data_IF_538605148622
#
_entry.id   IF_538605148622
#
_cell.length_a   1.000
_cell.length_b   1.000
_cell.length_c   1.000
_cell.angle_alpha   90.00
_cell.angle_beta   90.00
_cell.angle_gamma   90.00
#
_symmetry.space_group_name_H-M   'P 1'
#
loop_
_entity.id
_entity.type
_entity.pdbx_description
1 polymer ?
#
# COMPACT_ATOMS: atom_id res chain seq x y z
N UNK A 1 -21.23 7.06 17.85
CA UNK A 1 -19.61 6.89 17.27
C UNK A 1 -20.15 7.39 15.44
N UNK A 2 -19.06 8.03 15.68
CA UNK A 2 -18.68 8.76 14.03
C UNK A 2 -18.36 7.77 13.09
N UNK A 3 -19.20 8.21 12.24
CA UNK A 3 -18.90 7.51 10.79
C UNK A 3 -17.69 6.39 10.28
N UNK A 4 -16.64 7.55 10.28
CA UNK A 4 -14.99 7.33 9.89
C UNK A 4 -14.61 6.35 10.90
N UNK A 5 -15.32 6.31 11.89
CA UNK A 5 -14.25 5.31 13.42
C UNK A 5 -14.86 4.22 13.00
N UNK A 6 -16.29 3.76 12.60
CA UNK A 6 -16.45 2.55 11.86
C UNK A 6 -16.13 2.18 11.03
N UNK A 7 -15.92 3.37 9.31
CA UNK A 7 -15.73 2.69 8.58
C UNK A 7 -14.44 2.36 8.43
N UNK A 8 -13.53 2.70 9.01
CA UNK A 8 -11.96 2.80 8.95
C UNK A 8 -11.36 2.18 9.47
N UNK A 9 -12.06 1.66 10.72
CA UNK A 9 -11.32 0.70 11.77
C UNK A 9 -12.23 -0.68 12.14
N UNK A 10 -13.22 -0.17 13.05
CA UNK A 10 -14.15 -1.23 13.76
C UNK A 10 -15.11 -1.63 13.11
N UNK A 11 -15.69 -1.65 12.07
CA UNK A 11 -16.07 -2.22 10.71
C UNK A 11 -15.62 -2.59 9.65
N UNK A 12 -13.99 -2.41 9.53
CA UNK A 12 -13.15 -2.48 8.08
C UNK A 12 -13.23 -4.02 8.51
N UNK A 13 -12.86 -4.29 7.05
CA UNK A 13 -12.14 -5.83 7.03
C UNK A 13 -11.19 -5.80 6.12
N UNK A 14 -10.58 -6.95 5.53
CA UNK A 14 -9.63 -7.18 4.98
C UNK A 14 -10.30 -8.45 3.80
N UNK A 15 -10.36 -7.93 2.63
CA UNK A 15 -11.74 -8.78 2.04
C UNK A 15 -10.41 -9.42 1.14
N UNK A 16 -11.22 -10.94 0.34
CA UNK A 16 -10.11 -11.78 -0.64
C UNK A 16 -11.28 -12.00 -1.90
N UNK A 17 -12.29 -11.61 -1.53
CA UNK A 17 -13.22 -11.64 -2.66
C UNK A 17 -13.75 -10.38 -3.27
N UNK A 18 -14.02 -10.04 -4.26
CA UNK A 18 -14.97 -8.78 -5.04
C UNK A 18 -15.90 -8.86 -5.99
N UNK A 19 -16.47 -7.70 -5.60
CA UNK A 19 -17.05 -7.88 -7.30
C UNK A 19 -16.86 -7.85 -8.25
N UNK A 20 -15.81 -7.17 -8.39
CA UNK A 20 -15.14 -7.52 -10.20
C UNK A 20 -15.15 -6.32 -10.96
N UNK A 21 -16.13 -4.95 -9.94
CA UNK A 21 -15.68 -3.83 -10.40
C UNK A 21 -14.44 -3.06 -10.44
N UNK A 22 -13.59 -2.76 -11.38
CA UNK A 22 -12.84 -1.64 -11.84
C UNK A 22 -13.57 -0.08 -10.62
N UNK A 23 -12.37 0.64 -10.10
CA UNK A 23 -12.78 1.62 -9.28
C UNK A 23 -12.09 2.82 -10.48
N UNK A 24 -12.55 3.88 -10.90
CA UNK A 24 -12.61 4.69 -11.37
C UNK A 24 -11.16 5.65 -11.45
N UNK A 25 -10.67 6.07 -12.80
CA UNK A 25 -9.38 6.98 -11.99
C UNK A 25 -9.44 7.99 -10.89
N UNK A 26 -10.34 8.44 -11.20
CA UNK A 26 -10.72 10.01 -9.80
C UNK A 26 -10.77 9.37 -8.78
N UNK A 27 -11.12 8.08 -8.56
CA UNK A 27 -11.55 7.44 -7.30
C UNK A 27 -9.72 6.73 -6.73
N UNK A 28 -9.11 6.08 -7.55
CA UNK A 28 -7.91 5.84 -7.60
C UNK A 28 -6.73 6.96 -7.33
N UNK A 29 -6.84 8.04 -7.81
CA UNK A 29 -6.45 9.76 -7.44
C UNK A 29 -6.95 10.44 -6.45
N UNK A 30 -8.01 9.84 -5.98
CA UNK A 30 -8.97 10.24 -4.24
C UNK A 30 -8.10 9.67 -3.50
N UNK A 31 -8.09 8.28 -3.85
CA UNK A 31 -7.32 7.30 -2.67
C UNK A 31 -5.55 7.76 -2.51
N UNK A 32 -4.56 8.16 -3.46
CA UNK A 32 -3.57 8.78 -3.42
C UNK A 32 -3.31 9.95 -2.94
N UNK A 33 -4.46 10.69 -2.78
CA UNK A 33 -5.01 12.49 -2.65
C UNK A 33 -4.55 12.33 -0.76
N UNK A 34 -5.14 11.98 -0.34
CA UNK A 34 -5.32 11.17 1.21
C UNK A 34 -4.05 10.23 1.53
N UNK A 35 -3.33 9.58 0.55
CA UNK A 35 -2.64 8.40 1.05
C UNK A 35 -1.52 9.43 1.50
N UNK A 36 -0.84 10.25 0.60
CA UNK A 36 0.42 11.04 0.44
C UNK A 36 0.29 11.93 1.57
N UNK A 37 -0.93 12.12 2.50
CA UNK A 37 -1.04 13.14 3.42
C UNK A 37 0.09 12.11 4.80
N UNK A 38 0.29 11.23 4.43
CA UNK A 38 1.37 10.11 5.68
C UNK A 38 2.07 10.83 6.26
N UNK A 39 2.66 11.15 7.54
CA UNK A 39 3.71 11.63 7.81
C UNK A 39 4.84 11.15 7.35
N UNK A 40 6.06 11.28 7.14
CA UNK A 40 7.31 10.49 7.03
C UNK A 40 7.93 11.21 7.43
N UNK A 41 9.57 10.50 8.11
CA UNK A 41 10.82 11.36 8.54
C UNK A 41 11.42 12.03 6.99
N UNK A 42 11.54 13.31 7.34
CA UNK A 42 12.30 14.47 6.85
C UNK A 42 11.10 14.57 5.86
N UNK A 43 10.17 14.10 5.71
CA UNK A 43 8.59 14.39 4.54
C UNK A 43 9.56 13.51 2.98
N UNK A 44 10.33 12.50 3.70
CA UNK A 44 10.96 11.35 2.78
C UNK A 44 9.79 11.16 1.46
N UNK A 45 8.71 10.91 1.68
CA UNK A 45 7.85 10.25 0.75
C UNK A 45 7.97 9.46 0.16
N UNK A 46 8.75 7.86 0.43
CA UNK A 46 9.44 6.40 -0.45
C UNK A 46 8.60 6.09 -1.13
N UNK A 47 6.90 6.06 -0.74
CA UNK A 47 6.13 5.17 -1.14
C UNK A 47 6.22 5.24 -2.68
N UNK A 48 5.86 4.56 -3.26
CA UNK A 48 5.38 4.05 -5.16
C UNK A 48 4.50 3.33 -5.27
N UNK A 49 3.44 4.05 -5.95
CA UNK A 49 2.40 3.18 -6.52
C UNK A 49 1.96 2.45 -8.02
N UNK A 50 1.70 1.58 -8.45
CA UNK A 50 1.14 1.29 -9.72
C UNK A 50 -0.03 0.71 -9.84
N UNK A 51 -1.34 1.69 -9.92
CA UNK A 51 -2.50 0.88 -9.76
C UNK A 51 -2.79 0.37 -10.85
N UNK A 52 -3.09 -1.20 -10.63
CA UNK A 52 -3.43 -1.86 -11.54
C UNK A 52 -4.88 -1.41 -11.66
N UNK A 53 -5.69 -1.68 -13.38
CA UNK A 53 -6.87 -1.25 -13.18
C UNK A 53 -7.28 -1.72 -14.91
N UNK A 54 -7.02 -3.09 -15.48
CA UNK A 54 -7.71 -3.51 -16.39
C UNK A 54 -7.69 -4.74 -16.46
N UNK A 55 -8.72 -5.52 -16.66
CA UNK A 55 -8.86 -6.75 -17.01
C UNK A 55 -7.07 -7.50 -17.36
N UNK A 56 -6.80 -6.95 -18.41
CA UNK A 56 -5.21 -7.24 -18.86
C UNK A 56 -4.27 -7.40 -17.52
N UNK A 57 -4.08 -6.10 -17.26
CA UNK A 57 -2.76 -5.86 -16.17
C UNK A 57 -2.85 -6.58 -14.87
N UNK A 58 -4.44 -6.61 -14.75
CA UNK A 58 -4.81 -7.73 -13.00
C UNK A 58 -4.71 -8.86 -13.83
N UNK A 59 -4.73 -9.83 -14.85
CA UNK A 59 -4.43 -11.03 -14.56
C UNK A 59 -2.74 -11.29 -15.05
N UNK A 60 -2.17 -9.91 -15.67
CA UNK A 60 -0.96 -9.99 -15.48
C UNK A 60 -0.20 -10.24 -14.14
N UNK A 61 -1.34 -9.56 -12.99
CA UNK A 61 -0.90 -9.15 -11.57
C UNK A 61 -1.15 -10.50 -10.70
N UNK A 62 -1.68 -11.17 -11.49
CA UNK A 62 -2.19 -12.99 -10.93
C UNK A 62 -1.30 -13.81 -11.38
N UNK A 63 -0.89 -13.34 -12.42
CA UNK A 63 0.42 -14.25 -12.72
C UNK A 63 1.37 -14.42 -11.61
N UNK A 64 1.92 -13.07 -11.06
CA UNK A 64 2.84 -12.90 -10.30
C UNK A 64 2.65 -13.56 -9.17
N UNK A 65 1.50 -13.59 -8.58
CA UNK A 65 0.95 -13.82 -7.73
C UNK A 65 1.37 -15.33 -7.08
N UNK A 66 1.68 -15.69 -5.93
CA UNK A 66 1.41 -17.13 -5.24
C UNK A 66 0.88 -18.15 -5.31
N UNK A 67 0.19 -18.95 -5.46
CA UNK A 67 -0.99 -19.97 -6.04
C UNK A 67 -2.24 -19.63 -5.45
N UNK A 68 -2.10 -19.66 -3.96
CA UNK A 68 -3.48 -18.85 -3.10
C UNK A 68 -3.52 -17.70 -3.09
N UNK A 69 -3.09 -16.85 -3.53
CA UNK A 69 -3.30 -15.24 -4.05
C UNK A 69 -4.06 -15.32 -5.41
N UNK A 70 -3.59 -16.05 -6.47
CA UNK A 70 -4.02 -15.51 -7.71
C UNK A 70 -5.52 -15.77 -7.98
N UNK A 71 -6.23 -16.63 -7.57
CA UNK A 71 -7.67 -16.41 -7.67
C UNK A 71 -7.93 -14.83 -6.64
N UNK A 72 -7.70 -14.51 -6.04
CA UNK A 72 -8.33 -13.41 -5.02
C UNK A 72 -7.83 -12.34 -6.14
N UNK A 73 -6.29 -11.97 -6.67
CA UNK A 73 -6.06 -10.89 -7.32
C UNK A 73 -7.20 -11.18 -8.44
N UNK A 74 -7.59 -11.83 -9.25
CA UNK A 74 -8.40 -12.14 -10.41
C UNK A 74 -10.01 -11.50 -10.06
N UNK A 75 -10.44 -11.73 -8.88
CA UNK A 75 -11.73 -11.39 -8.13
C UNK A 75 -11.96 -9.85 -8.21
N UNK A 76 -10.57 -9.12 -7.64
CA UNK A 76 -10.60 -7.47 -7.60
C UNK A 76 -10.44 -7.32 -9.15
N UNK A 77 -11.33 -6.37 -9.43
CA UNK A 77 -11.25 -5.24 -10.20
C UNK A 77 -9.85 -4.25 -10.48
N UNK A 78 -9.59 -3.49 -9.11
CA UNK A 78 -8.29 -2.60 -9.35
C UNK A 78 -7.58 -3.35 -8.13
N UNK A 79 -6.31 -3.22 -8.31
CA UNK A 79 -5.31 -2.98 -7.52
C UNK A 79 -4.01 -2.12 -6.96
N UNK A 80 -3.70 -1.58 -6.02
CA UNK A 80 -2.38 -0.75 -6.23
C UNK A 80 -1.21 -1.75 -5.88
N UNK A 81 0.07 -1.62 -6.52
CA UNK A 81 0.95 -2.46 -6.23
C UNK A 81 1.81 -1.18 -5.31
N UNK A 82 2.16 -1.74 -4.03
CA UNK A 82 3.23 -0.68 -3.29
C UNK A 82 4.06 -0.75 -3.26
N UNK A 83 5.64 -0.11 -3.76
CA UNK A 83 6.51 -0.14 -3.77
C UNK A 83 7.66 1.28 -2.79
N UNK A 84 8.54 0.77 -2.48
CA UNK A 84 9.46 1.91 -1.70
C UNK A 84 10.38 2.19 -2.85
N UNK A 85 10.76 3.85 -2.86
CA UNK A 85 11.76 4.00 -3.94
C UNK A 85 12.99 4.40 -3.31
N UNK A 86 14.25 3.17 -3.34
CA UNK A 86 15.78 3.46 -2.56
C UNK A 86 16.11 5.08 -3.14
N UNK A 87 15.72 5.89 -4.37
CA UNK A 87 16.23 6.83 -4.80
C UNK A 87 15.32 8.16 -3.93
N UNK A 88 14.16 8.28 -3.25
CA UNK A 88 13.57 8.74 -2.41
C UNK A 88 14.18 10.48 -2.21
N UNK A 89 15.26 9.86 -1.79
CA UNK A 89 16.32 11.50 -1.20
C UNK A 89 16.16 12.23 -2.59
N UNK A 90 16.26 11.93 -3.90
CA UNK A 90 16.40 12.68 -4.48
C UNK A 90 15.12 13.62 -5.13
N UNK A 91 14.48 13.45 -4.42
CA UNK A 91 12.61 14.68 -4.13
C UNK A 91 13.06 15.14 -3.06
N UNK A 92 14.63 15.72 -2.23
CA UNK A 92 14.25 16.26 -1.26
C UNK A 92 14.08 17.95 -1.16
N UNK A 93 14.78 18.24 -2.50
CA UNK A 93 14.96 19.72 -3.00
C UNK A 93 13.26 20.06 -3.02
N UNK A 94 12.33 19.33 -3.51
CA UNK A 94 11.00 19.91 -3.23
C UNK A 94 10.39 19.16 -1.86
N UNK A 95 10.49 18.62 -1.09
CA UNK A 95 9.78 17.41 -0.42
C UNK A 95 10.37 18.36 1.18
N UNK A 96 10.97 18.35 1.12
CA UNK A 96 12.02 19.42 2.14
C UNK A 96 13.30 20.24 1.83
N UNK A 97 12.90 21.55 1.55
CA UNK A 97 13.37 22.39 1.04
C UNK A 97 14.76 23.15 2.19
N UNK A 98 14.57 22.90 3.53
CA UNK A 98 14.61 23.55 4.71
C UNK A 98 15.64 22.61 4.86
N UNK A 99 16.20 21.32 4.23
CA UNK A 99 17.37 20.45 4.38
C UNK A 99 19.08 21.27 4.07
N UNK A 100 19.50 21.77 4.92
CA UNK A 100 20.97 21.81 4.38
C UNK A 100 21.66 20.64 3.83
N UNK A 101 21.97 19.87 3.67
CA UNK A 101 22.33 18.29 2.75
C UNK A 101 20.99 17.34 2.93
N UNK A 102 20.75 18.10 1.93
CA UNK A 102 19.98 16.56 1.11
C UNK A 102 20.24 15.69 0.69
N UNK A 103 21.28 15.36 0.05
CA UNK A 103 22.22 14.20 -0.47
C UNK A 103 22.33 13.24 0.49
N UNK A 104 22.73 13.56 1.94
CA UNK A 104 23.29 12.85 3.22
C UNK A 104 23.14 11.54 2.62
N UNK A 105 21.57 11.19 2.35
CA UNK A 105 21.04 9.68 2.61
C UNK A 105 21.39 9.05 1.24
N UNK A 106 22.12 9.61 -0.02
CA UNK A 106 22.72 8.82 -0.83
C UNK A 106 24.50 8.72 -0.26
N UNK A 107 24.39 8.74 0.44
CA UNK A 107 26.11 8.31 1.28
C UNK A 107 25.61 6.79 2.43
N UNK A 108 24.39 6.89 2.94
CA UNK A 108 24.24 5.40 3.71
C UNK A 108 24.61 4.36 3.04
N UNK A 109 25.00 3.61 4.22
CA UNK A 109 24.78 2.26 3.54
C UNK A 109 23.43 1.63 3.16
N UNK A 110 23.80 0.81 1.88
CA UNK A 110 22.46 0.04 1.39
C UNK A 110 21.47 -0.57 2.37
N UNK A 111 21.62 -1.14 3.61
CA UNK A 111 20.65 -1.94 3.97
C UNK A 111 20.57 -0.66 4.95
N UNK A 112 20.84 0.53 5.54
CA UNK A 112 19.91 1.85 5.75
C UNK A 112 19.31 2.47 4.98
N UNK A 113 19.62 2.78 3.95
CA UNK A 113 18.75 3.39 2.96
C UNK A 113 17.04 2.54 3.08
N UNK A 114 17.67 1.28 2.60
CA UNK A 114 16.47 0.20 2.62
C UNK A 114 15.25 0.19 3.77
N UNK A 115 16.26 0.51 5.05
CA UNK A 115 15.41 -0.27 6.13
C UNK A 115 14.58 1.55 6.25
N UNK A 116 15.04 2.84 5.79
CA UNK A 116 14.72 3.87 6.30
C UNK A 116 13.91 4.04 5.34
N UNK A 117 13.77 3.37 3.86
CA UNK A 117 12.12 3.64 2.91
C UNK A 117 11.40 2.75 3.01
N UNK A 118 11.63 1.84 3.37
CA UNK A 118 10.68 0.51 3.66
C UNK A 118 9.80 0.68 5.04
N UNK A 119 10.48 1.56 6.07
CA UNK A 119 9.75 1.88 7.04
C UNK A 119 9.05 2.99 7.13
N UNK A 120 9.09 4.05 6.17
CA UNK A 120 8.45 5.28 5.50
C UNK A 120 7.38 4.78 4.66
N UNK A 121 8.02 3.65 4.24
CA UNK A 121 6.85 3.79 2.70
C UNK A 121 5.88 2.99 4.01
N UNK A 122 5.29 1.85 4.56
CA UNK A 122 5.04 1.00 5.48
C UNK A 122 3.65 2.41 6.05
N UNK A 123 3.88 3.49 6.62
CA UNK A 123 3.54 4.51 6.96
C UNK A 123 2.65 4.66 6.25
N UNK A 124 3.13 5.14 5.02
CA UNK A 124 2.41 5.91 3.71
C UNK A 124 1.24 4.78 3.13
N UNK A 125 2.00 3.28 3.11
CA UNK A 125 0.61 1.77 2.66
C UNK A 125 -0.02 2.30 4.16
N UNK A 126 0.09 2.24 5.36
CA UNK A 126 -0.84 2.44 6.51
C UNK A 126 -2.10 3.42 6.06
N UNK A 127 -1.61 4.38 5.82
CA UNK A 127 -2.76 5.39 5.24
C UNK A 127 -3.37 5.28 3.79
N UNK A 128 -2.51 4.29 3.03
CA UNK A 128 -3.81 4.23 1.52
C UNK A 128 -4.74 3.57 2.15
N UNK A 129 -4.54 1.96 2.81
CA UNK A 129 -5.44 1.61 3.31
C UNK A 129 -6.76 2.29 4.28
N UNK A 130 -6.22 3.20 5.30
CA UNK A 130 -7.13 4.18 6.11
C UNK A 130 -8.04 5.04 4.66
N UNK A 131 -7.18 5.62 4.02
CA UNK A 131 -8.08 6.41 2.54
C UNK A 131 -8.84 5.94 1.93
N UNK A 132 -8.86 4.83 1.37
CA UNK A 132 -9.43 3.66 0.51
C UNK A 132 -10.40 3.37 1.44
N UNK A 133 -10.75 3.26 2.48
CA UNK A 133 -11.80 3.17 3.48
C UNK A 133 -13.07 4.21 4.06
N UNK A 134 -11.96 5.40 3.87
CA UNK A 134 -12.56 6.47 4.36
C UNK A 134 -13.23 6.95 3.17
N UNK A 135 -13.11 6.86 1.77
CA UNK A 135 -13.84 7.06 0.31
C UNK A 135 -14.53 5.59 0.21
N UNK A 136 -14.88 4.90 1.02
CA UNK A 136 -16.01 3.77 1.01
C UNK A 136 -15.74 2.22 0.20
N UNK A 137 -14.76 2.35 -0.37
CA UNK A 137 -14.30 1.24 -0.66
C UNK A 137 -13.35 0.23 0.26
N UNK A 138 -13.70 -0.87 -0.23
CA UNK A 138 -12.72 -1.62 0.66
C UNK A 138 -11.59 -2.37 0.25
N UNK A 139 -10.55 -3.15 0.91
CA UNK A 139 -9.18 -3.39 0.54
C UNK A 139 -8.80 -4.68 0.70
N UNK A 140 -7.94 -5.39 0.24
CA UNK A 140 -7.32 -6.34 0.41
C UNK A 140 -5.66 -6.49 0.58
N UNK A 141 -5.36 -5.83 1.77
CA UNK A 141 -3.64 -6.38 1.41
C UNK A 141 -2.72 -7.70 1.80
N UNK A 142 -2.23 -7.83 0.51
CA UNK A 142 -1.43 -9.02 0.39
C UNK A 142 0.24 -9.09 -0.23
N UNK A 143 1.19 -9.97 0.69
CA UNK A 143 2.36 -9.75 0.36
C UNK A 143 3.04 -11.37 -0.56
N UNK A 144 2.12 -12.29 -0.47
CA UNK A 144 2.35 -13.54 -1.66
C UNK A 144 2.58 -13.42 -2.86
N UNK A 145 3.59 -12.93 -3.00
CA UNK A 145 3.54 -12.37 -5.00
C UNK A 145 5.07 -12.64 -5.11
N UNK A 146 6.02 -13.28 -6.26
CA UNK A 146 7.15 -13.35 -6.95
C UNK A 146 7.58 -11.81 -6.99
N UNK A 147 8.22 -11.24 -6.12
CA UNK A 147 8.80 -10.08 -6.14
C UNK A 147 9.68 -9.95 -7.60
N UNK A 148 10.74 -10.90 -8.21
CA UNK A 148 11.09 -10.24 -8.99
C UNK A 148 10.24 -10.46 -10.70
N UNK A 149 9.37 -11.13 -10.40
CA UNK A 149 8.52 -11.02 -11.80
C UNK A 149 7.54 -9.64 -11.48
N UNK A 150 7.30 -9.34 -10.44
CA UNK A 150 6.55 -8.23 -9.94
C UNK A 150 7.37 -6.77 -10.66
N UNK A 151 8.80 -6.89 -10.47
CA UNK A 151 9.60 -5.82 -10.61
C UNK A 151 9.68 -5.37 -12.18
N UNK A 152 10.20 -6.76 -12.93
CA UNK A 152 10.16 -6.77 -14.24
C UNK A 152 9.16 -6.49 -15.24
N UNK A 153 7.85 -6.76 -14.43
CA UNK A 153 6.26 -6.07 -15.04
C UNK A 153 5.55 -4.98 -14.98
N UNK A 154 5.93 -4.39 -14.04
CA UNK A 154 5.69 -3.58 -13.05
C UNK A 154 6.34 -1.79 -13.02
N UNK A 155 7.46 -2.47 -12.48
CA UNK A 155 8.46 -1.63 -12.52
C UNK A 155 9.24 -0.98 -13.17
N UNK A 156 10.13 -2.01 -14.27
CA UNK A 156 11.31 -1.51 -15.25
C UNK A 156 12.58 -1.18 -14.48
N UNK A 157 13.02 -0.42 -15.44
CA UNK A 157 14.50 0.14 -14.75
C UNK A 157 14.85 0.51 -13.77
N UNK A 158 14.10 0.95 -12.27
CA UNK A 158 13.21 2.05 -12.03
C UNK A 158 14.11 1.31 -10.61
N UNK A 159 15.02 2.02 -9.27
CA UNK A 159 15.06 1.23 -8.25
C UNK A 159 13.61 1.13 -6.59
N UNK A 160 12.49 0.78 -7.58
CA UNK A 160 11.76 0.51 -6.82
C UNK A 160 11.49 -0.68 -6.63
N UNK A 161 11.64 -0.94 -4.78
CA UNK A 161 11.74 -2.58 -4.19
C UNK A 161 10.10 -2.90 -3.73
N UNK A 162 9.56 -4.00 -4.48
CA UNK A 162 8.19 -4.59 -3.89
C UNK A 162 7.90 -4.61 -2.39
N UNK A 163 6.80 -3.94 -1.87
CA UNK A 163 6.45 -4.39 -0.67
C UNK A 163 4.90 -5.39 -0.52
N UNK A 164 4.03 -4.57 -0.60
CA UNK A 164 2.66 -5.41 -0.94
C UNK A 164 1.85 -5.08 -2.35
N UNK A 165 1.18 -5.65 -2.27
CA UNK A 165 -0.38 -5.58 -2.88
C UNK A 165 -1.17 -5.28 -2.48
N UNK A 166 -2.15 -4.32 -2.82
CA UNK A 166 -3.35 -3.75 -1.71
C UNK A 166 -4.66 -3.61 -3.08
N UNK A 167 -5.58 -5.11 -2.72
CA UNK A 167 -6.72 -5.15 -3.80
C UNK A 167 -7.71 -3.90 -3.59
N UNK A 168 -8.34 -3.51 -4.44
CA UNK A 168 -9.16 -2.37 -4.30
C UNK A 168 -10.76 -2.46 -5.10
N UNK A 169 -11.94 -2.54 -4.64
CA UNK A 169 -12.98 -2.15 -4.89
C UNK A 169 -14.11 -2.29 -3.61
N UNK A 170 -15.16 -3.03 -4.24
CA UNK A 170 -16.21 -3.44 -3.22
C UNK A 170 -16.17 -5.06 -2.92
N UNK A 171 -15.72 -5.15 -1.43
CA UNK A 171 -15.67 -6.41 -0.98
C UNK A 171 -16.51 -7.46 -1.42
N UNK A 172 -16.69 -8.68 -1.12
CA UNK A 172 -17.73 -9.41 -1.04
C UNK A 172 -18.12 -9.80 0.53
N UNK A 173 -18.57 -9.17 1.19
CA UNK A 173 -19.28 -9.37 2.28
C UNK A 173 -19.52 -10.99 2.81
N UNK A 174 -20.42 -11.57 2.35
CA UNK A 174 -20.67 -13.17 2.23
C UNK A 174 -19.67 -13.95 2.26
N UNK A 175 -18.62 -13.98 1.85
CA UNK A 175 -16.78 -14.21 1.87
C UNK A 175 -16.04 -14.11 3.03
N UNK A 176 -16.72 -13.44 3.92
CA UNK A 176 -15.67 -12.85 5.12
C UNK A 176 -15.48 -14.14 5.92
N UNK A 177 -14.80 -14.13 6.66
CA UNK A 177 -14.65 -14.57 7.87
C UNK A 177 -14.73 -14.09 9.41
N UNK A 178 -15.16 -14.43 10.73
CA UNK A 178 -14.83 -13.55 11.83
C UNK A 178 -14.02 -13.37 11.74
N UNK A 179 -14.16 -12.24 12.45
CA UNK A 179 -12.88 -11.30 12.95
C UNK A 179 -11.46 -12.24 13.95
N UNK A 180 -10.07 -11.93 13.30
CA UNK A 180 -9.94 -12.68 14.25
C UNK A 180 -9.59 -11.86 15.31
N UNK A 181 -8.83 -12.15 16.47
CA UNK A 181 -8.56 -11.40 17.95
C UNK A 181 -7.43 -10.33 17.73
N UNK A 182 -6.97 -9.63 18.58
CA UNK A 182 -5.85 -8.55 18.84
C UNK A 182 -5.88 -9.01 20.06
N UNK A 183 -4.09 -8.41 20.57
CA UNK A 183 -3.24 -8.71 21.93
C UNK A 183 -4.38 -7.50 22.95
N UNK A 184 -4.47 -8.18 23.82
CA UNK A 184 -4.83 -7.13 25.02
C UNK A 184 -4.03 -5.61 24.75
N UNK A 185 -3.86 -4.88 25.56
CA UNK A 185 -3.28 -4.10 25.79
C UNK A 185 -2.25 -4.13 26.56
N UNK A 186 -2.11 -4.78 27.76
CA UNK A 186 -1.23 -4.80 28.65
C UNK A 186 -0.24 -5.99 27.69
N UNK A 187 -0.50 -6.74 26.67
CA UNK A 187 0.51 -7.55 26.27
C UNK A 187 1.34 -6.39 24.96
N UNK A 188 0.50 -5.72 24.26
CA UNK A 188 1.00 -4.71 23.31
C UNK A 188 1.70 -3.31 23.87
N UNK A 189 1.25 -2.60 24.85
CA UNK A 189 1.67 -1.69 25.17
C UNK A 189 1.96 -1.89 27.09
N UNK A 190 2.74 -0.23 27.18
CA UNK A 190 2.98 0.17 28.44
C UNK A 190 3.23 1.12 28.44
N UNK A 191 2.39 2.11 29.62
CA UNK A 191 2.93 3.66 29.95
C UNK A 191 3.90 3.74 31.14
N UNK A 192 4.43 4.53 30.73
CA UNK A 192 5.92 4.38 31.85
C UNK A 192 5.48 5.89 31.87
#
# INVERSE_FOLDING_TARGET
>A
MDFSKKTIFTEARSHKKFGGDNLSETDLRAIYELAKLAPTANNSCPLRVVFVNSAESMEQLARCALDFNQEKTRTAGSAAILAYDMDFHTHFATLAPHMKQPTVHSEWPIDRLERFALANANLQAGFMIAATRALGFDCGPMGGFDTAAVKSKFFGDTRWVFNCVVLLGHGDHSALRPRGPRLAFEDACRIT
#
